data_IF_531658641536
#
_entry.id   IF_531658641536
#
_cell.length_a   1.000
_cell.length_b   1.000
_cell.length_c   1.000
_cell.angle_alpha   90.00
_cell.angle_beta   90.00
_cell.angle_gamma   90.00
#
_symmetry.space_group_name_H-M   'P 1'
#
loop_
_entity.id
_entity.type
_entity.pdbx_description
1 polymer ?
#
# COMPACT_ATOMS: atom_id res chain seq x y z
N UNK A 1 -20.03 -19.61 2.44
CA UNK A 1 -18.69 -19.24 3.02
C UNK A 1 -17.88 -20.17 3.66
N UNK A 2 -16.78 -20.41 3.79
CA UNK A 2 -16.41 -21.47 4.84
C UNK A 2 -15.91 -20.74 6.15
N UNK A 3 -15.06 -21.14 7.42
CA UNK A 3 -14.83 -20.20 8.50
C UNK A 3 -13.64 -20.18 8.21
N UNK A 4 -12.22 -20.82 6.81
CA UNK A 4 -11.22 -20.13 6.61
C UNK A 4 -11.48 -19.25 5.85
N UNK A 5 -12.49 -18.73 5.06
CA UNK A 5 -12.84 -17.82 4.42
C UNK A 5 -12.65 -16.45 5.10
N UNK A 6 -13.71 -16.61 6.18
CA UNK A 6 -13.70 -15.60 7.27
C UNK A 6 -12.54 -14.93 8.11
N UNK A 7 -11.90 -16.22 8.21
CA UNK A 7 -11.26 -15.94 9.36
C UNK A 7 -9.85 -15.15 8.32
N UNK A 8 -9.49 -15.24 7.33
CA UNK A 8 -8.62 -14.80 6.19
C UNK A 8 -9.17 -13.36 5.98
N UNK A 9 -10.31 -12.78 5.34
CA UNK A 9 -10.76 -12.04 5.52
C UNK A 9 -10.96 -10.91 6.94
N UNK A 10 -10.83 -11.66 8.14
CA UNK A 10 -10.60 -10.55 9.37
C UNK A 10 -9.29 -10.43 9.46
N UNK A 11 -8.64 -11.02 9.03
CA UNK A 11 -6.93 -11.16 8.60
C UNK A 11 -6.46 -9.65 8.11
N UNK A 12 -6.88 -9.56 7.00
CA UNK A 12 -6.97 -8.48 5.70
C UNK A 12 -7.39 -7.17 6.63
N UNK A 13 -8.43 -7.23 7.28
CA UNK A 13 -9.30 -6.27 7.90
C UNK A 13 -8.57 -5.70 8.80
N UNK A 14 -7.86 -6.54 9.66
CA UNK A 14 -6.94 -6.32 10.54
C UNK A 14 -5.88 -5.48 10.19
N UNK A 15 -5.31 -5.97 9.48
CA UNK A 15 -3.85 -5.54 8.53
C UNK A 15 -4.09 -4.16 8.02
N UNK A 16 -5.58 -3.92 7.08
CA UNK A 16 -5.43 -2.48 6.94
C UNK A 16 -5.93 -1.87 8.20
N UNK A 17 -6.47 -1.99 9.14
CA UNK A 17 -6.93 -1.26 10.11
C UNK A 17 -5.96 -0.49 10.35
N UNK A 18 -4.81 -1.65 10.71
CA UNK A 18 -3.48 -1.05 11.06
C UNK A 18 -2.60 0.08 10.36
N UNK A 19 -3.11 -0.41 9.42
CA UNK A 19 -2.45 0.72 8.12
C UNK A 19 -2.78 2.20 8.22
N UNK A 20 -4.40 2.14 7.83
CA UNK A 20 -4.73 3.09 8.23
C UNK A 20 -4.87 4.27 9.65
N UNK A 21 -4.29 3.75 10.64
CA UNK A 21 -3.93 4.19 12.43
C UNK A 21 -2.72 4.60 12.15
N UNK A 22 -1.77 3.47 11.26
CA UNK A 22 -0.81 4.98 11.29
C UNK A 22 -0.63 6.21 10.38
N UNK A 23 -1.24 5.93 8.92
CA UNK A 23 -1.16 7.16 8.09
C UNK A 23 -2.14 7.89 9.00
N UNK A 24 -3.08 7.77 9.68
CA UNK A 24 -4.04 8.90 10.68
C UNK A 24 -2.66 9.69 11.51
N UNK A 25 -2.12 8.74 12.15
CA UNK A 25 -1.11 9.40 13.06
C UNK A 25 0.08 9.96 12.50
N UNK A 26 0.67 9.78 11.30
CA UNK A 26 1.71 10.85 10.41
C UNK A 26 1.30 10.43 9.28
N UNK A 27 0.36 11.82 9.14
CA UNK A 27 -0.22 11.89 7.61
C UNK A 27 1.22 11.83 6.36
N UNK A 28 2.15 12.64 7.18
CA UNK A 28 3.53 11.68 5.80
C UNK A 28 3.62 11.06 4.93
N UNK A 29 2.90 9.73 6.23
CA UNK A 29 2.83 8.67 4.97
C UNK A 29 2.13 8.47 3.79
N UNK A 30 0.94 8.76 3.84
CA UNK A 30 0.47 9.05 2.34
C UNK A 30 0.93 9.80 1.36
N UNK A 31 1.57 11.08 1.54
CA UNK A 31 2.86 11.89 0.62
C UNK A 31 3.63 11.39 0.43
N UNK A 32 4.32 10.89 1.40
CA UNK A 32 5.51 9.95 0.74
C UNK A 32 5.45 8.71 -0.23
N UNK A 33 4.37 7.80 0.28
CA UNK A 33 3.70 6.37 -0.27
C UNK A 33 3.55 7.03 -1.89
N UNK A 34 2.65 8.04 -1.99
CA UNK A 34 2.36 8.57 -3.54
C UNK A 34 3.71 9.19 -4.54
N UNK A 35 4.08 10.38 -3.49
CA UNK A 35 5.74 10.01 -4.45
C UNK A 35 6.61 9.13 -4.80
N UNK A 36 6.70 8.60 -3.89
CA UNK A 36 7.62 6.84 -4.14
C UNK A 36 6.81 6.10 -5.10
N UNK A 37 5.81 6.27 -5.22
CA UNK A 37 4.75 5.25 -6.78
C UNK A 37 4.98 5.99 -7.54
N UNK A 38 4.99 7.59 -7.51
CA UNK A 38 5.06 8.14 -8.99
C UNK A 38 6.50 8.05 -9.39
N UNK A 39 7.60 8.02 -8.86
CA UNK A 39 9.10 7.69 -8.86
C UNK A 39 9.45 6.32 -9.69
N UNK A 40 8.61 5.71 -9.31
CA UNK A 40 9.11 4.24 -9.59
C UNK A 40 7.96 3.53 -10.40
N UNK A 41 6.59 4.66 -10.68
CA UNK A 41 5.35 3.22 -11.41
C UNK A 41 6.34 3.16 -13.16
N UNK A 42 6.65 3.50 -13.64
CA UNK A 42 7.11 3.62 -14.93
C UNK A 42 8.89 2.48 -15.17
N UNK A 43 8.71 1.93 -14.15
CA UNK A 43 10.44 0.87 -14.08
C UNK A 43 9.61 -0.56 -14.30
N UNK A 44 10.53 -1.33 -14.45
CA UNK A 44 10.36 -2.58 -14.13
C UNK A 44 10.73 -2.94 -12.88
N UNK A 45 9.99 -4.22 -12.39
CA UNK A 45 9.27 -4.09 -11.00
C UNK A 45 8.85 -3.11 -9.97
N UNK A 46 8.26 -2.19 -10.89
CA UNK A 46 7.31 -0.99 -9.66
C UNK A 46 7.23 -1.59 -8.39
N UNK A 47 6.76 -2.31 -8.16
CA UNK A 47 5.82 -2.52 -7.19
C UNK A 47 6.59 -3.27 -5.77
N UNK A 48 7.79 -3.75 -6.70
CA UNK A 48 8.77 -4.23 -5.30
C UNK A 48 9.58 -2.70 -5.09
N UNK A 49 10.13 -2.16 -6.03
CA UNK A 49 10.89 -0.85 -5.70
C UNK A 49 10.00 0.17 -4.73
N UNK A 50 8.60 0.31 -4.93
CA UNK A 50 7.50 0.75 -4.27
C UNK A 50 7.39 0.67 -2.97
N UNK A 51 7.48 -0.81 -2.46
CA UNK A 51 6.97 -1.71 -1.58
C UNK A 51 8.56 -1.72 -0.42
N UNK A 52 9.95 -1.56 -0.46
CA UNK A 52 11.01 -1.48 -0.13
C UNK A 52 11.55 -0.03 0.06
N UNK A 53 10.88 1.01 -0.68
CA UNK A 53 11.06 2.55 -0.72
C UNK A 53 10.58 2.84 0.40
N UNK A 54 8.81 2.52 0.23
CA UNK A 54 8.08 2.73 1.40
C UNK A 54 8.39 2.31 2.78
N UNK A 55 8.98 1.00 2.92
CA UNK A 55 9.20 0.34 3.70
C UNK A 55 10.40 0.93 4.30
N UNK A 56 11.65 1.76 3.74
CA UNK A 56 12.56 2.31 4.74
C UNK A 56 12.34 3.66 4.56
N UNK A 57 11.46 4.65 4.02
CA UNK A 57 11.08 6.03 4.39
C UNK A 57 9.56 6.27 5.49
N UNK A 58 8.93 5.19 5.81
CA UNK A 58 8.03 5.15 6.93
C UNK A 58 7.86 3.78 7.97
N UNK A 59 6.70 4.12 8.54
CA UNK A 59 6.23 3.48 9.68
C UNK A 59 5.86 2.29 9.20
N UNK A 60 5.58 2.00 8.16
CA UNK A 60 4.80 1.23 7.44
C UNK A 60 5.96 -0.07 6.70
N UNK A 61 5.59 -1.30 6.89
CA UNK A 61 6.64 -2.54 7.01
C UNK A 61 5.70 -3.25 5.48
N UNK A 62 6.31 -3.44 4.59
CA UNK A 62 5.91 -4.31 3.56
C UNK A 62 7.15 -5.67 2.97
N UNK A 63 6.79 -6.87 3.20
CA UNK A 63 7.91 -7.40 3.48
C UNK A 63 7.77 -8.17 2.03
N UNK A 64 9.14 -9.18 1.79
CA UNK A 64 9.14 -9.44 0.17
C UNK A 64 7.92 -10.54 -0.20
N UNK A 65 7.37 -11.23 1.01
CA UNK A 65 6.44 -11.88 0.43
C UNK A 65 4.75 -11.13 1.08
N UNK A 66 4.10 -10.44 0.22
CA UNK A 66 2.88 -9.89 0.05
C UNK A 66 1.84 -10.14 0.83
N UNK A 67 1.10 -10.12 1.88
CA UNK A 67 -0.01 -10.18 2.21
C UNK A 67 -1.54 -9.77 1.55
N UNK A 68 -2.29 -9.84 1.26
CA UNK A 68 -3.53 -9.39 0.75
C UNK A 68 -3.97 -7.96 1.09
N UNK A 69 -3.34 -7.76 2.09
CA UNK A 69 -3.25 -6.03 2.65
C UNK A 69 -2.33 -5.36 1.78
N UNK A 70 -1.32 -6.24 1.71
CA UNK A 70 0.27 -5.24 1.12
C UNK A 70 -0.41 -5.15 -0.19
N UNK A 71 -1.05 -6.33 -0.78
CA UNK A 71 -1.46 -5.96 -2.40
C UNK A 71 -2.40 -5.10 -2.75
N UNK A 72 -3.46 -4.70 -2.11
CA UNK A 72 -4.29 -3.50 -2.10
C UNK A 72 -4.04 -2.58 -1.64
N UNK A 73 -3.02 -2.10 -0.87
CA UNK A 73 -2.18 -0.82 -0.76
C UNK A 73 -1.12 -0.87 -2.04
N UNK A 74 -0.64 -1.73 -2.65
CA UNK A 74 0.07 -0.75 -4.05
C UNK A 74 -0.98 -0.50 -5.01
N UNK A 75 -2.35 -1.44 -4.90
CA UNK A 75 -2.91 -1.33 -6.24
C UNK A 75 -3.68 0.29 -5.88
N UNK A 76 -4.17 0.20 -4.58
CA UNK A 76 -4.55 1.76 -4.28
C UNK A 76 -3.75 2.98 -4.41
N UNK A 77 -2.33 2.48 -4.90
CA UNK A 77 -1.51 4.03 -5.08
C UNK A 77 -1.55 3.87 -6.22
N UNK A 78 -1.74 2.99 -7.46
CA UNK A 78 -1.45 3.12 -8.68
C UNK A 78 -3.03 3.46 -8.75
N UNK A 79 -3.97 3.33 -8.28
CA UNK A 79 -5.45 4.08 -8.44
C UNK A 79 -5.50 5.60 -8.36
N UNK A 80 -4.67 6.06 -7.28
CA UNK A 80 -4.60 7.32 -6.98
C UNK A 80 -3.54 7.88 -7.75
N UNK A 81 -2.80 7.21 -8.26
CA UNK A 81 -2.13 7.85 -9.39
C UNK A 81 -2.50 8.46 -10.97
N UNK A 82 -3.42 6.78 -10.78
CA UNK A 82 -4.25 7.22 -12.56
C UNK A 82 -5.08 8.42 -12.18
N UNK A 83 -6.20 8.70 -11.16
CA UNK A 83 -6.98 9.47 -10.57
C UNK A 83 -6.24 10.83 -10.65
N UNK A 84 -4.94 11.15 -10.46
CA UNK A 84 -4.18 12.35 -10.28
C UNK A 84 -4.07 12.73 -12.00
N UNK A 85 -4.10 11.90 -12.62
CA UNK A 85 -3.42 11.98 -14.10
C UNK A 85 -5.07 12.59 -15.30
N UNK A 86 -5.71 11.92 -14.62
CA UNK A 86 -7.03 11.86 -15.39
C UNK A 86 -7.95 13.22 -15.28
N UNK A 87 -7.26 13.87 -13.81
CA UNK A 87 -7.71 15.67 -13.26
C UNK A 87 -6.94 16.34 -14.45
N UNK A 88 -5.88 15.97 -14.99
CA UNK A 88 -5.00 17.18 -16.21
C UNK A 88 -5.15 16.66 -17.43
#
# INVERSE_FOLDING_TARGET
MSSAEESRQAKVIDELRVFIKKVLSDPTIAVKSVEIARKYRNQPNANELIAREISANTTIRIPESWSRADHMFLDILDEVLDDEEALY
#
